data_IF_077343289576
#
_entry.id   IF_077343289576
#
_cell.length_a   1.000
_cell.length_b   1.000
_cell.length_c   1.000
_cell.angle_alpha   90.00
_cell.angle_beta   90.00
_cell.angle_gamma   90.00
#
_symmetry.space_group_name_H-M   'P 1'
#
loop_
_entity.id
_entity.type
_entity.pdbx_description
1 polymer ?
#
# COMPACT_ATOMS: atom_id res chain seq x y z
N UNK A 1 -14.09 25.10 -0.41
CA UNK A 1 -14.76 24.26 -1.24
C UNK A 1 -13.87 22.78 -1.13
N UNK A 2 -15.04 21.87 -0.95
CA UNK A 2 -14.67 20.88 -0.80
C UNK A 2 -14.50 19.97 -1.78
N UNK A 3 -13.55 19.86 -2.76
CA UNK A 3 -13.90 19.11 -4.02
C UNK A 3 -13.34 17.59 -3.20
N UNK A 4 -14.51 17.01 -3.40
CA UNK A 4 -14.82 15.73 -3.41
C UNK A 4 -13.59 15.01 -4.70
N UNK A 5 -12.77 14.45 -4.29
CA UNK A 5 -12.08 14.26 -4.98
C UNK A 5 -12.42 12.44 -5.34
N UNK A 6 -13.14 12.52 -6.53
CA UNK A 6 -13.53 10.97 -6.97
C UNK A 6 -12.06 10.32 -7.60
N UNK A 7 -11.60 9.16 -7.04
CA UNK A 7 -10.21 8.17 -6.99
C UNK A 7 -11.23 7.39 -8.07
N UNK A 8 -10.40 6.87 -9.11
CA UNK A 8 -10.43 5.62 -9.78
C UNK A 8 -10.01 4.55 -9.22
N UNK A 9 -10.10 3.00 -9.66
CA UNK A 9 -8.99 1.87 -8.86
C UNK A 9 -7.61 1.83 -9.96
N UNK A 10 -6.63 1.87 -8.90
CA UNK A 10 -5.30 2.04 -9.54
C UNK A 10 -5.19 0.81 -10.34
N UNK A 11 -4.81 0.85 -11.55
CA UNK A 11 -4.40 -0.03 -12.60
C UNK A 11 -3.31 -0.51 -12.50
N UNK A 12 -2.13 -0.82 -11.47
CA UNK A 12 -0.87 -0.93 -11.77
C UNK A 12 -0.06 -0.37 -10.58
N UNK A 13 0.52 0.72 -10.62
CA UNK A 13 1.23 1.56 -9.92
C UNK A 13 1.90 3.18 -9.95
N UNK A 14 1.76 3.64 -8.93
CA UNK A 14 2.01 5.34 -8.95
C UNK A 14 3.36 5.44 -8.31
N UNK A 15 4.22 6.17 -8.91
CA UNK A 15 5.41 7.00 -7.78
C UNK A 15 5.11 8.36 -7.49
N UNK A 16 5.27 9.06 -6.32
CA UNK A 16 5.66 10.28 -6.02
C UNK A 16 6.82 10.27 -4.94
N UNK A 17 7.57 11.10 -5.55
CA UNK A 17 8.70 11.92 -4.14
C UNK A 17 7.92 12.69 -3.55
N UNK A 18 8.03 11.82 -1.85
CA UNK A 18 7.77 13.54 -0.88
C UNK A 18 9.51 13.91 -0.32
N UNK A 19 9.06 15.21 -0.03
CA UNK A 19 9.73 15.39 0.97
C UNK A 19 9.81 15.92 1.90
N UNK A 20 10.35 15.18 3.60
CA UNK A 20 9.78 15.36 4.89
C UNK A 20 11.16 15.77 5.55
N UNK A 21 11.30 16.81 6.08
CA UNK A 21 12.20 17.45 6.88
C UNK A 21 13.60 17.31 6.47
N UNK A 22 13.81 17.61 5.05
CA UNK A 22 15.08 17.54 4.01
C UNK A 22 15.37 16.63 3.99
N UNK A 23 14.48 15.08 4.12
CA UNK A 23 14.61 13.42 3.94
C UNK A 23 13.68 13.06 2.99
N UNK A 24 14.06 13.29 1.59
CA UNK A 24 13.29 12.57 -0.05
C UNK A 24 12.88 10.87 0.35
N UNK A 25 11.43 10.87 -0.32
CA UNK A 25 11.51 9.35 -0.04
C UNK A 25 10.53 9.00 -1.11
N UNK A 26 10.42 8.31 -1.73
CA UNK A 26 9.72 7.60 -2.90
C UNK A 26 8.95 6.92 -2.59
N UNK A 27 7.68 7.30 -2.70
CA UNK A 27 6.18 6.53 -2.22
C UNK A 27 5.83 5.80 -3.34
N UNK A 28 5.69 4.50 -3.16
CA UNK A 28 4.91 3.78 -4.55
C UNK A 28 3.26 3.35 -3.93
N UNK A 29 2.11 3.96 -4.79
CA UNK A 29 1.06 3.56 -4.38
C UNK A 29 0.85 2.58 -5.55
N UNK A 30 0.14 1.35 -4.92
CA UNK A 30 0.08 -0.07 -5.75
C UNK A 30 -1.31 -0.54 -5.78
N UNK A 31 -1.69 -1.28 -6.94
CA UNK A 31 -3.68 -1.44 -7.18
C UNK A 31 -3.53 -2.74 -6.39
N UNK A 32 -4.83 -3.20 -5.78
CA UNK A 32 -4.47 -4.21 -4.80
C UNK A 32 -6.16 -5.14 -5.25
N UNK A 33 -5.83 -4.97 -6.39
CA UNK A 33 -6.77 -5.70 -7.18
C UNK A 33 -6.57 -7.17 -7.22
N UNK A 34 -7.05 -8.09 -7.45
CA UNK A 34 -6.40 -9.82 -7.01
C UNK A 34 -5.14 -10.19 -8.04
N UNK A 35 -5.36 -9.44 -9.30
CA UNK A 35 -4.81 -9.50 -10.80
C UNK A 35 -3.27 -9.15 -10.49
N UNK A 36 -3.39 -7.93 -9.30
CA UNK A 36 -2.10 -7.39 -9.42
C UNK A 36 -1.09 -7.42 -8.56
N UNK A 37 -1.99 -8.69 -7.69
CA UNK A 37 -1.17 -8.57 -6.22
C UNK A 37 0.34 -9.96 -6.49
N UNK A 38 0.51 -10.81 -7.43
CA UNK A 38 0.86 -11.38 -7.75
C UNK A 38 2.61 -10.41 -7.86
N UNK A 39 2.20 -8.77 -8.45
CA UNK A 39 3.08 -8.48 -8.82
C UNK A 39 3.85 -7.65 -7.37
N UNK A 40 3.24 -7.60 -6.34
CA UNK A 40 3.56 -6.92 -5.54
C UNK A 40 5.33 -6.90 -4.90
N UNK A 41 5.66 -8.09 -4.95
CA UNK A 41 7.18 -8.52 -4.41
C UNK A 41 8.20 -8.20 -4.95
N UNK A 42 7.64 -7.45 -6.39
CA UNK A 42 8.61 -6.48 -7.23
C UNK A 42 9.23 -5.21 -6.82
N UNK A 43 8.16 -4.66 -5.80
CA UNK A 43 8.55 -3.31 -4.96
C UNK A 43 9.02 -3.74 -3.86
N UNK A 44 9.29 -4.67 -3.04
CA UNK A 44 9.91 -5.11 -1.65
C UNK A 44 11.61 -4.50 -1.97
N UNK A 45 12.21 -4.88 -2.72
CA UNK A 45 13.56 -4.45 -2.89
C UNK A 45 14.31 -2.94 -2.84
N UNK A 46 14.80 -3.16 -1.50
CA UNK A 46 15.19 -1.51 -1.29
C UNK A 46 14.42 -0.92 -0.04
N UNK A 47 12.89 -1.88 -0.31
CA UNK A 47 11.83 -0.99 0.87
C UNK A 47 12.09 -0.64 2.47
N UNK A 48 12.55 0.38 2.88
CA UNK A 48 12.36 0.19 4.28
C UNK A 48 10.92 0.44 5.25
N UNK A 49 9.90 0.65 4.43
CA UNK A 49 8.54 0.94 4.60
C UNK A 49 7.32 0.40 4.63
N UNK A 50 6.75 -0.69 4.60
CA UNK A 50 5.25 -1.08 3.91
C UNK A 50 4.03 -0.42 5.17
N UNK A 51 3.10 0.15 4.13
CA UNK A 51 1.93 0.65 4.77
C UNK A 51 1.02 -0.35 4.84
N UNK A 52 0.41 -0.88 5.02
CA UNK A 52 -1.42 -1.81 4.66
C UNK A 52 -2.00 -0.75 5.30
N UNK A 53 -2.76 -0.88 3.79
CA UNK A 53 -3.89 -0.10 4.46
C UNK A 53 -5.08 -0.76 4.49
N UNK A 54 -5.96 -0.95 5.36
CA UNK A 54 -7.21 -1.43 5.55
C UNK A 54 -8.82 -0.73 5.96
N UNK A 55 -9.38 -1.22 4.82
CA UNK A 55 -11.06 -0.61 5.15
C UNK A 55 -11.45 -1.29 6.57
N UNK A 56 -11.72 -0.41 7.53
CA UNK A 56 -12.31 -0.53 8.90
C UNK A 56 -13.79 -0.97 9.02
N UNK A 57 -14.33 -1.04 7.16
CA UNK A 57 -15.62 -1.41 7.43
C UNK A 57 -15.52 -2.72 6.94
N UNK A 58 -14.58 -3.13 5.91
CA UNK A 58 -15.22 -4.41 5.12
C UNK A 58 -14.45 -5.51 5.89
N UNK A 59 -15.71 -6.10 6.56
CA UNK A 59 -15.17 -7.21 7.40
C UNK A 59 -15.37 -8.72 6.37
N UNK A 60 -15.83 -8.14 5.48
CA UNK A 60 -15.52 -9.92 4.56
C UNK A 60 -14.50 -9.78 4.13
N UNK A 61 -13.54 -8.72 4.52
CA UNK A 61 -12.40 -8.78 3.10
C UNK A 61 -10.96 -8.55 4.06
N UNK A 62 -11.30 -8.59 5.83
CA UNK A 62 -10.22 -8.89 6.53
C UNK A 62 -9.21 -10.05 6.36
N UNK A 63 -9.51 -10.99 6.43
CA UNK A 63 -9.59 -12.71 6.15
C UNK A 63 -8.37 -12.82 4.75
N UNK A 64 -8.93 -12.29 3.80
CA UNK A 64 -8.00 -11.95 3.09
C UNK A 64 -6.66 -10.75 2.85
N UNK A 65 -6.63 -9.50 3.32
CA UNK A 65 -5.88 -8.85 3.65
C UNK A 65 -4.52 -9.84 4.73
N UNK A 66 -5.42 -10.83 5.53
CA UNK A 66 -4.33 -10.94 6.48
C UNK A 66 -3.69 -12.17 5.69
N UNK A 67 -3.72 -12.94 4.77
CA UNK A 67 -3.57 -14.10 4.10
C UNK A 67 -2.24 -13.15 3.01
N UNK A 68 -2.60 -12.19 2.65
CA UNK A 68 -1.45 -11.50 1.99
C UNK A 68 -0.73 -10.66 2.63
N UNK A 69 -0.80 -9.90 4.23
CA UNK A 69 -0.01 -9.59 4.86
C UNK A 69 1.23 -10.46 5.23
N UNK A 70 0.60 -11.77 5.56
CA UNK A 70 1.54 -13.22 5.96
C UNK A 70 2.06 -13.14 4.68
N UNK A 71 2.08 -13.66 3.34
CA UNK A 71 2.85 -14.23 2.48
C UNK A 71 3.89 -12.69 2.03
N UNK A 72 3.85 -11.43 2.53
CA UNK A 72 4.56 -10.20 2.23
C UNK A 72 5.77 -10.59 3.52
N UNK A 73 5.06 -11.21 4.79
CA UNK A 73 6.47 -11.10 5.76
C UNK A 73 7.09 -12.45 5.55
N UNK A 74 6.26 -13.07 5.08
CA UNK A 74 7.50 -14.31 4.60
C UNK A 74 8.61 -14.14 3.55
N UNK A 75 8.52 -12.85 2.88
CA UNK A 75 9.31 -12.93 1.86
C UNK A 75 10.37 -12.11 2.60
N UNK A 76 11.66 -13.39 2.20
CA UNK A 76 13.18 -12.62 2.48
C UNK A 76 13.78 -11.33 2.51
N UNK A 77 13.03 -10.70 1.09
CA UNK A 77 14.16 -9.27 0.97
C UNK A 77 12.84 -8.37 2.24
N UNK A 78 11.73 -8.60 2.03
CA UNK A 78 11.19 -8.10 3.40
C UNK A 78 11.58 -7.33 5.04
N UNK A 79 12.52 -8.63 4.99
CA UNK A 79 12.63 -9.16 6.97
C UNK A 79 13.60 -7.97 7.31
N UNK A 80 14.15 -7.18 6.26
CA UNK A 80 14.87 -5.59 6.78
C UNK A 80 14.01 -4.29 6.80
N UNK A 81 12.13 -4.51 6.56
CA UNK A 81 11.09 -3.48 6.25
C UNK A 81 10.76 -3.63 7.70
N UNK A 82 10.21 -2.37 7.52
CA UNK A 82 9.37 -2.11 8.95
C UNK A 82 7.57 -1.45 8.56
N UNK A 83 6.93 -3.11 8.82
CA UNK A 83 5.67 -3.09 8.18
C UNK A 83 4.58 -2.03 9.28
N UNK A 84 3.47 -1.35 8.72
CA UNK A 84 2.28 -0.38 9.36
C UNK A 84 1.13 -0.86 8.54
N UNK A 85 0.33 -1.26 9.96
CA UNK A 85 -1.52 -1.77 9.30
C UNK A 85 -1.91 -0.33 10.05
N UNK A 86 -2.00 0.20 8.75
CA UNK A 86 -3.35 1.00 9.28
C UNK A 86 -4.51 0.90 8.93
N UNK A 87 -5.68 1.08 9.59
CA UNK A 87 -7.04 1.09 9.30
C UNK A 87 -7.69 2.19 9.33
N UNK A 88 -8.24 3.03 7.84
CA UNK A 88 -8.74 4.10 7.40
C UNK A 88 -10.58 3.62 7.27
N UNK A 89 -11.46 4.44 7.86
CA UNK A 89 -12.35 4.35 7.44
C UNK A 89 -12.43 5.50 6.13
N UNK A 90 -12.37 4.41 5.02
CA UNK A 90 -12.33 5.51 3.62
C UNK A 90 -14.04 5.71 2.85
N UNK A 91 -14.48 6.76 2.72
CA UNK A 91 -15.73 7.13 2.82
C UNK A 91 -15.53 7.14 0.91
N UNK A 92 -15.01 5.90 0.46
CA UNK A 92 -15.16 5.67 -1.21
C UNK A 92 -16.10 4.55 -1.37
N UNK A 93 -17.20 4.63 -1.62
CA UNK A 93 -18.07 3.60 -2.18
C UNK A 93 -17.56 2.85 -3.14
N UNK A 94 -16.53 2.50 -3.68
CA UNK A 94 -16.05 1.74 -4.48
C UNK A 94 -14.96 0.57 -4.02
N UNK A 95 -15.36 -0.58 -4.23
CA UNK A 95 -14.61 -1.55 -3.80
C UNK A 95 -12.79 -1.42 -4.91
N UNK A 96 -12.06 -1.29 -3.97
CA UNK A 96 -10.73 -2.02 -4.29
C UNK A 96 -9.54 -1.55 -3.50
N UNK A 97 -8.86 -2.37 -3.15
CA UNK A 97 -8.32 -2.18 -1.92
C UNK A 97 -6.73 -1.40 -2.35
N UNK A 98 -6.24 -0.57 -1.50
CA UNK A 98 -4.88 0.29 -2.23
C UNK A 98 -3.95 -0.14 -1.01
N UNK A 99 -3.12 -0.79 -1.39
CA UNK A 99 -1.92 -0.93 -0.37
C UNK A 99 -0.87 0.60 -0.89
N UNK A 100 -1.68 1.08 -0.37
CA UNK A 100 -1.04 2.76 -0.50
C UNK A 100 -0.14 3.18 -0.35
N UNK A 101 1.41 2.57 0.54
CA UNK A 101 2.61 2.81 0.30
C UNK A 101 3.63 1.56 0.49
N UNK A 102 4.36 1.88 0.20
CA UNK A 102 5.87 1.41 0.00
C UNK A 102 6.69 2.54 0.02
N UNK A 103 7.60 2.96 0.96
CA UNK A 103 8.37 3.78 1.01
C UNK A 103 10.04 3.22 0.94
N UNK A 104 11.31 3.95 -0.03
CA UNK A 104 11.99 4.21 -0.01
C UNK A 104 12.92 5.57 -0.26
N UNK A 105 14.06 5.33 1.08
CA UNK A 105 15.00 6.33 0.51
C UNK A 105 15.05 6.85 -0.43
N UNK A 106 15.24 8.17 -1.25
CA UNK A 106 15.93 8.49 -2.18
C UNK A 106 17.22 9.28 -1.53
N UNK A 107 18.44 8.00 -2.12
CA UNK A 107 19.73 8.70 -2.14
C UNK A 107 20.12 9.77 -2.96
#
# INVERSE_FOLDING_TARGET
MNEVVHTSPTIGSNVEEIVVNNTRFLMWDIGGQESLRSSWNTYYTNTEFVIVVVDSTDRERISVTKEELYKMLAHEVSRSCIFFVVYLWLRCGSENWSVRALFKNAM
#
